data_IF_162961218831
#
_entry.id   IF_162961218831
#
_cell.length_a   1.000
_cell.length_b   1.000
_cell.length_c   1.000
_cell.angle_alpha   90.00
_cell.angle_beta   90.00
_cell.angle_gamma   90.00
#
_symmetry.space_group_name_H-M   'P 1'
#
loop_
_entity.id
_entity.type
_entity.pdbx_description
1 polymer ?
#
# COMPACT_ATOMS: atom_id res chain seq x y z
N UNK A 1 7.74 -0.57 -0.09
CA UNK A 1 8.25 -1.87 -0.69
C UNK A 1 7.32 -2.93 -0.69
N UNK A 2 6.04 -3.09 0.49
CA UNK A 2 5.34 -4.02 0.38
C UNK A 2 4.69 -4.39 -0.58
N UNK A 3 4.36 -2.87 -1.45
CA UNK A 3 3.65 -3.13 -2.56
C UNK A 3 4.27 -3.97 -3.62
N UNK A 4 5.46 -3.48 -3.93
CA UNK A 4 6.45 -4.18 -4.64
C UNK A 4 6.71 -5.31 -4.66
N UNK A 5 6.92 -6.26 -3.66
CA UNK A 5 6.78 -7.81 -3.04
C UNK A 5 5.38 -8.32 -3.31
N UNK A 6 4.56 -7.78 -3.07
CA UNK A 6 3.34 -8.10 -3.96
C UNK A 6 2.98 -8.28 -5.36
N UNK A 7 3.23 -7.52 -5.77
CA UNK A 7 3.13 -7.07 -7.43
C UNK A 7 4.44 -8.49 -8.20
N UNK A 8 5.23 -8.44 -7.34
CA UNK A 8 6.31 -9.41 -7.90
C UNK A 8 5.70 -10.77 -7.56
N UNK A 9 5.50 -10.98 -6.12
CA UNK A 9 4.69 -12.46 -5.82
C UNK A 9 3.37 -12.76 -6.90
N UNK A 10 2.84 -11.85 -6.82
CA UNK A 10 1.76 -12.10 -7.88
C UNK A 10 1.78 -12.58 -9.08
N UNK A 11 2.78 -11.35 -9.73
CA UNK A 11 3.51 -11.37 -11.44
C UNK A 11 4.26 -12.76 -11.51
N UNK A 12 4.77 -13.17 -10.78
CA UNK A 12 5.70 -14.82 -10.78
C UNK A 12 4.37 -15.98 -10.73
N UNK A 13 3.39 -15.90 -10.63
CA UNK A 13 2.03 -16.49 -10.45
C UNK A 13 0.96 -15.87 -11.84
N UNK A 14 1.01 -14.85 -11.93
CA UNK A 14 0.29 -14.67 -13.46
C UNK A 14 1.29 -16.04 -14.29
N UNK A 15 2.67 -14.92 -14.63
CA UNK A 15 3.14 -15.57 -15.73
C UNK A 15 3.60 -17.21 -15.95
N UNK A 16 3.14 -17.92 -14.68
CA UNK A 16 3.11 -19.43 -14.83
C UNK A 16 1.82 -19.59 -15.15
N UNK A 17 1.00 -19.45 -15.13
CA UNK A 17 -0.58 -20.09 -15.30
C UNK A 17 -0.97 -19.09 -17.12
N UNK A 18 0.06 -18.51 -17.47
CA UNK A 18 -0.31 -18.48 -18.93
C UNK A 18 -0.64 -19.02 -19.75
N UNK A 19 0.05 -20.15 -19.34
CA UNK A 19 -0.29 -21.92 -20.10
C UNK A 19 -1.47 -22.48 -19.99
N UNK A 20 -1.75 -22.11 -18.62
CA UNK A 20 -3.44 -22.88 -18.10
C UNK A 20 -4.69 -21.91 -19.07
N UNK A 21 -5.78 -22.60 -19.06
CA UNK A 21 -6.99 -22.10 -19.45
C UNK A 21 -7.33 -21.14 -19.32
N UNK A 22 -7.69 -20.22 -19.91
CA UNK A 22 -8.24 -18.38 -19.52
C UNK A 22 -9.26 -17.87 -18.09
N UNK A 23 -10.33 -19.33 -18.11
CA UNK A 23 -10.83 -18.99 -16.72
C UNK A 23 -9.81 -18.91 -15.54
N UNK A 24 -8.93 -19.60 -15.52
CA UNK A 24 -7.79 -18.84 -14.14
C UNK A 24 -6.81 -17.66 -14.16
N UNK A 25 -7.02 -17.21 -15.48
CA UNK A 25 -6.25 -15.86 -15.64
C UNK A 25 -7.17 -15.22 -15.29
N UNK A 26 -8.34 -14.86 -15.53
CA UNK A 26 -8.90 -13.82 -14.79
C UNK A 26 -9.25 -13.51 -13.47
N UNK A 27 -9.33 -14.94 -12.74
CA UNK A 27 -9.07 -14.79 -10.99
C UNK A 27 -7.64 -14.71 -10.17
N UNK A 28 -6.55 -14.33 -11.15
CA UNK A 28 -4.99 -14.22 -10.99
C UNK A 28 -4.98 -13.03 -10.95
N UNK A 29 -5.77 -12.15 -11.70
CA UNK A 29 -5.69 -10.33 -11.38
C UNK A 29 -6.47 -9.94 -10.63
N UNK A 30 -7.19 -10.40 -9.95
CA UNK A 30 -7.82 -9.83 -8.69
C UNK A 30 -6.67 -9.63 -7.01
N UNK A 31 -5.90 -10.27 -7.08
CA UNK A 31 -5.00 -10.01 -5.91
C UNK A 31 -3.60 -9.22 -6.95
N UNK A 32 -3.72 -8.98 -8.10
CA UNK A 32 -2.71 -7.31 -8.32
C UNK A 32 -3.45 -6.23 -8.07
N UNK A 33 -4.91 -6.50 -8.73
CA UNK A 33 -5.29 -4.84 -8.14
C UNK A 33 -5.62 -4.46 -6.73
N UNK A 34 -5.24 -5.31 -6.26
CA UNK A 34 -5.73 -5.22 -4.41
C UNK A 34 -4.13 -4.93 -4.31
N UNK A 35 -2.98 -5.06 -4.36
CA UNK A 35 -1.67 -4.61 -4.46
C UNK A 35 -2.12 -3.62 -4.55
N UNK A 36 -2.15 -2.93 -5.78
CA UNK A 36 -2.23 -1.84 -6.40
C UNK A 36 -2.92 -0.53 -5.78
N UNK A 37 -4.49 -1.06 -5.11
CA UNK A 37 -5.46 0.04 -4.36
C UNK A 37 -4.59 0.05 -3.07
N UNK A 38 -4.19 -0.72 -2.14
CA UNK A 38 -3.06 -0.59 -1.38
C UNK A 38 -1.79 0.06 -1.32
N UNK A 39 -1.25 0.65 -2.55
CA UNK A 39 -0.05 1.12 -2.75
C UNK A 39 -0.68 2.74 -3.02
N UNK A 40 -1.43 3.17 -3.48
CA UNK A 40 -2.06 4.68 -3.65
C UNK A 40 -2.67 5.05 -2.10
N UNK A 41 -2.97 4.17 -1.14
CA UNK A 41 -3.25 5.08 -0.02
C UNK A 41 -2.55 5.01 1.23
N UNK A 42 -1.23 4.86 0.91
CA UNK A 42 -0.12 5.53 1.21
C UNK A 42 0.75 6.84 0.50
N UNK A 43 -0.24 6.90 -0.33
CA UNK A 43 0.60 7.82 -1.12
C UNK A 43 -0.43 9.18 -0.81
N UNK A 44 -1.34 9.02 -0.67
CA UNK A 44 -2.54 9.69 -0.01
C UNK A 44 -2.38 10.43 1.05
N UNK A 45 -1.48 9.15 2.15
CA UNK A 45 -1.46 9.93 3.33
C UNK A 45 -0.62 11.22 3.69
N UNK A 46 0.46 10.49 2.50
CA UNK A 46 1.70 11.93 2.31
C UNK A 46 1.24 13.22 1.92
N UNK A 47 0.44 12.80 1.38
CA UNK A 47 -0.23 14.16 0.40
C UNK A 47 -1.21 15.06 1.48
N UNK A 48 -2.05 14.53 2.34
CA UNK A 48 -2.95 14.77 3.36
C UNK A 48 -1.73 15.74 4.25
N UNK A 49 -0.87 15.23 4.54
CA UNK A 49 0.25 15.80 5.69
C UNK A 49 0.56 17.30 5.05
N UNK A 50 1.34 17.15 3.46
CA UNK A 50 1.46 18.17 3.11
C UNK A 50 0.82 19.22 3.49
N UNK A 51 -0.49 18.96 2.85
CA UNK A 51 -1.31 19.99 2.22
C UNK A 51 -1.97 20.51 4.01
N UNK A 52 -1.61 20.08 4.75
CA UNK A 52 -2.18 20.36 6.09
C UNK A 52 -0.97 21.17 6.71
N UNK A 53 0.41 21.17 6.48
CA UNK A 53 1.43 22.11 6.65
C UNK A 53 1.00 23.53 6.17
N UNK A 54 0.36 24.25 6.96
CA UNK A 54 0.47 25.00 6.79
C UNK A 54 1.39 26.74 7.68
N UNK A 55 2.61 26.98 6.88
CA UNK A 55 3.52 27.42 7.91
C UNK A 55 3.40 29.01 8.19
N UNK A 56 2.08 29.99 7.55
CA UNK A 56 1.51 30.91 7.78
C UNK A 56 0.77 31.18 8.38
N UNK A 57 -0.07 30.58 9.14
CA UNK A 57 -1.50 30.37 10.05
C UNK A 57 -1.71 29.82 11.34
N UNK A 58 -0.29 28.37 11.51
CA UNK A 58 -0.61 28.29 12.71
C UNK A 58 0.85 27.74 13.48
N UNK A 59 0.96 28.21 14.44
CA UNK A 59 2.61 27.60 15.42
C UNK A 59 2.52 26.33 15.58
N UNK A 60 3.47 25.76 14.41
CA UNK A 60 3.61 24.07 14.33
C UNK A 60 4.05 23.66 15.43
N UNK A 61 3.54 23.38 16.59
CA UNK A 61 4.05 22.55 17.61
C UNK A 61 5.02 21.62 17.00
N UNK A 62 5.86 21.31 17.56
CA UNK A 62 7.36 20.07 17.87
C UNK A 62 6.33 18.74 17.91
N UNK A 63 5.11 18.74 18.86
CA UNK A 63 4.14 17.79 19.29
C UNK A 63 3.27 17.41 17.94
N UNK A 64 3.17 18.19 17.11
CA UNK A 64 2.51 17.82 15.81
C UNK A 64 3.14 17.27 14.74
N UNK A 65 5.15 17.43 14.80
CA UNK A 65 5.48 16.75 13.98
C UNK A 65 6.14 15.61 14.71
N UNK A 66 6.07 15.20 15.56
CA UNK A 66 6.14 13.89 16.46
C UNK A 66 4.49 13.24 15.99
N UNK A 67 3.62 13.45 15.59
CA UNK A 67 2.66 13.03 15.71
C UNK A 67 2.09 12.43 14.31
N UNK A 68 2.42 13.45 13.25
CA UNK A 68 2.75 13.37 11.70
C UNK A 68 3.95 12.22 11.67
N UNK A 69 5.04 11.99 12.06
CA UNK A 69 5.94 11.05 11.66
C UNK A 69 5.47 9.68 12.50
N UNK A 70 5.38 9.74 13.52
CA UNK A 70 4.82 8.12 14.17
C UNK A 70 3.60 7.94 13.79
N UNK A 71 2.78 8.71 13.34
CA UNK A 71 1.59 8.15 12.36
C UNK A 71 2.08 7.50 11.15
N UNK A 72 2.93 7.57 10.17
CA UNK A 72 3.25 7.98 9.13
C UNK A 72 3.87 6.47 9.15
N UNK A 73 5.00 6.24 10.48
CA UNK A 73 5.59 5.45 10.47
C UNK A 73 5.20 3.93 10.84
N UNK A 74 3.62 4.06 11.68
CA UNK A 74 2.85 2.86 12.08
C UNK A 74 2.47 2.35 10.65
N UNK A 75 1.61 3.38 10.02
CA UNK A 75 0.81 2.85 9.00
C UNK A 75 1.69 2.27 7.93
N UNK A 76 3.28 2.65 7.81
CA UNK A 76 4.39 2.67 6.74
C UNK A 76 4.64 0.81 7.21
N UNK A 77 4.54 0.75 8.69
CA UNK A 77 5.26 -1.12 8.86
C UNK A 77 3.74 -1.81 8.94
N UNK A 78 2.38 -1.33 8.93
CA UNK A 78 1.26 -1.92 8.63
C UNK A 78 1.09 -2.52 7.30
N UNK A 79 1.93 -1.48 6.08
CA UNK A 79 1.82 -2.15 5.09
C UNK A 79 3.20 -2.35 4.54
N UNK A 80 3.45 -2.86 5.25
CA UNK A 80 4.58 -4.06 5.11
C UNK A 80 4.17 -5.56 5.96
N UNK A 81 3.48 -5.57 7.18
CA UNK A 81 2.94 -6.54 7.60
C UNK A 81 1.95 -7.21 6.41
N UNK A 82 0.76 -6.35 5.78
CA UNK A 82 0.01 -6.97 5.17
C UNK A 82 0.87 -7.71 4.00
N UNK A 83 1.69 -7.78 3.59
CA UNK A 83 2.56 -9.11 2.72
C UNK A 83 2.53 -10.68 3.26
N UNK A 84 1.84 -10.70 4.43
CA UNK A 84 1.98 -12.35 5.46
C UNK A 84 0.68 -12.19 5.29
N UNK A 85 -0.14 -11.69 4.94
CA UNK A 85 -2.15 -12.13 4.99
C UNK A 85 -2.70 -12.42 3.42
N UNK A 86 -3.05 -14.03 4.17
CA UNK A 86 -3.49 -14.53 2.79
C UNK A 86 -4.45 -14.03 2.01
N UNK A 87 -4.61 -14.14 0.72
CA UNK A 87 -5.71 -13.19 0.07
C UNK A 87 -7.07 -13.38 0.05
N UNK A 88 -7.66 -14.45 0.39
CA UNK A 88 -8.57 -15.14 0.93
C UNK A 88 -9.44 -14.34 2.10
N UNK A 89 -8.82 -13.55 2.92
CA UNK A 89 -9.12 -12.91 4.55
C UNK A 89 -9.22 -11.63 3.81
N UNK A 90 -8.99 -11.17 2.86
CA UNK A 90 -9.16 -9.71 2.14
C UNK A 90 -10.37 -9.30 0.89
#
# INVERSE_FOLDING_TARGET
>A
MGAAYWFAKSGVGVASMGVMPQELVMKSIVPVVIARVLGIYGLNIAVIISIGINPKAKSYYLFDGYAHLSYVLTCGLAGLSTVVIPPSLL
#
